data_IF_900644501553
#
_entry.id   IF_900644501553
#
_cell.length_a   1.000
_cell.length_b   1.000
_cell.length_c   1.000
_cell.angle_alpha   90.00
_cell.angle_beta   90.00
_cell.angle_gamma   90.00
#
_symmetry.space_group_name_H-M   'P 1'
#
loop_
_entity.id
_entity.type
_entity.pdbx_description
1 polymer ?
2 water ?
#
# COMPACT_ATOMS: atom_id res chain seq x y z
N UNK A 15 3.17 17.98 2.76
CA UNK A 15 2.65 17.17 3.91
C UNK A 15 2.76 17.91 5.26
N UNK A 16 1.64 17.95 5.99
CA UNK A 16 1.54 18.62 7.29
C UNK A 16 1.52 17.57 8.41
N UNK A 17 1.94 17.96 9.62
CA UNK A 17 2.12 17.02 10.76
C UNK A 17 2.94 15.91 10.10
N UNK A 18 4.25 16.16 9.98
CA UNK A 18 5.16 15.24 9.29
C UNK A 18 5.90 14.09 9.98
N UNK A 19 5.73 13.83 11.28
CA UNK A 19 6.49 12.69 11.84
C UNK A 19 5.61 11.43 11.98
N UNK A 20 5.96 10.36 11.26
CA UNK A 20 5.17 9.12 11.26
C UNK A 20 5.80 7.79 11.69
N UNK A 21 4.96 6.91 12.23
CA UNK A 21 5.35 5.56 12.63
C UNK A 21 4.37 4.62 11.92
N UNK A 22 4.89 3.55 11.32
CA UNK A 22 4.03 2.61 10.61
C UNK A 22 3.91 1.29 11.36
N UNK A 23 2.70 0.94 11.77
CA UNK A 23 2.47 -0.32 12.46
C UNK A 23 1.90 -1.34 11.48
N UNK A 24 2.63 -2.42 11.25
CA UNK A 24 2.17 -3.45 10.34
C UNK A 24 2.59 -3.21 8.91
N UNK A 25 1.93 -3.88 7.98
CA UNK A 25 2.24 -3.70 6.58
C UNK A 25 3.71 -3.80 6.29
N UNK A 26 4.37 -4.79 6.87
CA UNK A 26 5.80 -4.99 6.68
C UNK A 26 6.21 -4.88 5.21
N UNK A 27 5.51 -5.59 4.33
CA UNK A 27 5.84 -5.56 2.91
C UNK A 27 5.66 -4.17 2.29
N UNK A 28 4.83 -3.35 2.90
CA UNK A 28 4.58 -2.00 2.40
C UNK A 28 5.42 -0.94 3.09
N UNK A 29 6.11 -1.34 4.15
CA UNK A 29 6.92 -0.42 4.91
C UNK A 29 7.95 0.42 4.12
N UNK A 30 8.77 -0.20 3.28
CA UNK A 30 9.77 0.59 2.54
C UNK A 30 9.18 1.55 1.50
N UNK A 31 8.27 1.07 0.63
CA UNK A 31 7.72 2.03 -0.34
C UNK A 31 6.98 3.19 0.33
N UNK A 32 6.31 2.91 1.45
CA UNK A 32 5.61 3.95 2.19
C UNK A 32 6.62 4.96 2.73
N UNK A 33 7.66 4.46 3.40
CA UNK A 33 8.70 5.33 3.96
C UNK A 33 9.22 6.24 2.86
N UNK A 34 9.56 5.63 1.73
CA UNK A 34 10.06 6.40 0.60
C UNK A 34 9.11 7.51 0.18
N UNK A 35 7.83 7.20 0.09
CA UNK A 35 6.84 8.20 -0.32
C UNK A 35 6.73 9.28 0.74
N UNK A 36 6.76 8.88 2.01
CA UNK A 36 6.68 9.83 3.10
C UNK A 36 7.83 10.84 3.11
N UNK A 37 9.06 10.37 2.90
CA UNK A 37 10.18 11.30 2.89
C UNK A 37 10.08 12.17 1.64
N UNK A 38 9.45 11.64 0.61
CA UNK A 38 9.29 12.37 -0.65
C UNK A 38 8.27 13.50 -0.47
N UNK A 39 7.46 13.39 0.58
CA UNK A 39 6.43 14.38 0.88
C UNK A 39 6.88 15.30 2.01
N UNK A 40 8.16 15.20 2.38
CA UNK A 40 8.75 16.00 3.45
C UNK A 40 8.43 15.57 4.88
N UNK A 41 7.98 14.34 5.05
CA UNK A 41 7.68 13.85 6.38
C UNK A 41 8.85 12.99 6.83
N UNK A 42 8.78 12.43 8.02
CA UNK A 42 9.87 11.59 8.48
C UNK A 42 9.29 10.38 9.20
N UNK A 43 10.05 9.28 9.24
CA UNK A 43 9.59 8.08 9.92
C UNK A 43 10.39 7.91 11.21
N UNK A 44 9.69 7.51 12.27
CA UNK A 44 10.34 7.34 13.57
C UNK A 44 9.73 6.18 14.35
N UNK A 45 10.26 5.96 15.55
CA UNK A 45 9.76 4.89 16.42
C UNK A 45 8.38 5.34 16.89
N UNK A 46 7.64 4.42 17.50
CA UNK A 46 6.30 4.76 17.98
C UNK A 46 6.42 5.94 18.94
N UNK A 47 7.37 5.82 19.86
CA UNK A 47 7.64 6.82 20.89
C UNK A 47 7.92 8.22 20.34
N UNK A 48 8.94 8.35 19.50
CA UNK A 48 9.26 9.65 18.95
C UNK A 48 8.53 10.04 17.67
N UNK A 49 7.23 9.76 17.58
CA UNK A 49 6.47 10.13 16.38
C UNK A 49 5.07 10.63 16.71
N UNK A 50 4.70 11.75 16.11
CA UNK A 50 3.40 12.37 16.33
C UNK A 50 2.27 11.49 15.80
N UNK A 51 2.42 11.04 14.56
CA UNK A 51 1.44 10.22 13.86
C UNK A 51 1.76 8.73 13.73
N UNK A 52 0.71 7.93 13.61
CA UNK A 52 0.85 6.50 13.43
C UNK A 52 -0.11 6.04 12.34
N UNK A 53 0.42 5.27 11.40
CA UNK A 53 -0.36 4.74 10.30
C UNK A 53 -0.41 3.25 10.59
N UNK A 54 -1.58 2.76 10.97
CA UNK A 54 -1.73 1.34 11.30
C UNK A 54 -2.36 0.54 10.17
N UNK A 55 -1.58 -0.37 9.60
CA UNK A 55 -2.06 -1.23 8.53
C UNK A 55 -2.87 -2.34 9.20
N UNK A 56 -4.18 -2.35 8.97
CA UNK A 56 -5.02 -3.36 9.58
C UNK A 56 -5.18 -4.60 8.72
N UNK A 57 -5.04 -4.44 7.42
CA UNK A 57 -5.19 -5.57 6.53
C UNK A 57 -4.52 -5.38 5.18
N UNK A 58 -3.94 -6.46 4.68
CA UNK A 58 -3.30 -6.43 3.37
C UNK A 58 -3.79 -7.68 2.67
N UNK A 59 -4.35 -7.51 1.49
CA UNK A 59 -4.89 -8.63 0.75
C UNK A 59 -4.35 -8.71 -0.67
N UNK A 60 -3.93 -9.91 -1.06
CA UNK A 60 -3.43 -10.18 -2.41
C UNK A 60 -4.26 -11.30 -2.99
N UNK A 61 -5.13 -10.95 -3.93
CA UNK A 61 -6.00 -11.93 -4.56
C UNK A 61 -5.66 -12.10 -6.05
N UNK A 62 -5.44 -13.35 -6.45
CA UNK A 62 -5.12 -13.67 -7.84
C UNK A 62 -6.31 -14.45 -8.38
N UNK A 63 -6.97 -13.89 -9.38
CA UNK A 63 -8.15 -14.49 -9.96
C UNK A 63 -7.98 -14.82 -11.42
N UNK A 64 -8.63 -15.89 -11.85
CA UNK A 64 -8.59 -16.28 -13.25
C UNK A 64 -9.44 -15.27 -13.99
N UNK A 65 -8.88 -14.72 -15.06
CA UNK A 65 -9.57 -13.69 -15.84
C UNK A 65 -10.06 -14.22 -17.18
N UNK A 66 -9.18 -14.24 -18.17
CA UNK A 66 -9.53 -14.76 -19.49
C UNK A 66 -9.35 -16.27 -19.39
N UNK A 67 -10.40 -17.03 -19.69
CA UNK A 67 -10.28 -18.47 -19.63
C UNK A 67 -9.88 -19.00 -21.00
N UNK A 68 -10.84 -18.98 -21.93
CA UNK A 68 -10.63 -19.44 -23.29
C UNK A 68 -10.68 -20.96 -23.39
N UNK A 71 -10.94 -24.08 -20.22
CA UNK A 71 -10.15 -24.92 -19.32
C UNK A 71 -8.65 -24.62 -19.44
N UNK A 72 -8.33 -23.45 -19.97
CA UNK A 72 -6.94 -23.05 -20.15
C UNK A 72 -6.78 -21.55 -19.93
N UNK A 73 -6.54 -21.16 -18.68
CA UNK A 73 -6.38 -19.75 -18.32
C UNK A 73 -5.30 -19.06 -19.16
N UNK A 74 -5.64 -17.90 -19.69
CA UNK A 74 -4.71 -17.13 -20.49
C UNK A 74 -4.24 -15.93 -19.66
N UNK A 75 -5.17 -15.32 -18.92
CA UNK A 75 -4.84 -14.17 -18.08
C UNK A 75 -5.45 -14.19 -16.67
N UNK A 76 -4.75 -13.53 -15.76
CA UNK A 76 -5.18 -13.43 -14.37
C UNK A 76 -5.39 -11.97 -13.97
N UNK A 77 -6.33 -11.76 -13.06
CA UNK A 77 -6.56 -10.43 -12.54
C UNK A 77 -5.96 -10.43 -11.13
N UNK A 78 -5.09 -9.47 -10.84
CA UNK A 78 -4.47 -9.38 -9.52
C UNK A 78 -5.03 -8.14 -8.80
N UNK A 79 -5.45 -8.32 -7.54
CA UNK A 79 -5.97 -7.22 -6.75
C UNK A 79 -5.26 -7.09 -5.40
N UNK A 80 -4.66 -5.93 -5.16
CA UNK A 80 -3.96 -5.67 -3.90
C UNK A 80 -4.86 -4.72 -3.12
N UNK A 81 -5.24 -5.13 -1.92
CA UNK A 81 -6.09 -4.30 -1.09
C UNK A 81 -5.42 -4.04 0.24
N UNK A 82 -5.41 -2.77 0.63
CA UNK A 82 -4.80 -2.36 1.89
C UNK A 82 -5.78 -1.51 2.68
N UNK A 83 -5.87 -1.78 3.98
CA UNK A 83 -6.75 -1.04 4.87
C UNK A 83 -5.88 -0.49 5.98
N UNK A 84 -5.99 0.81 6.22
CA UNK A 84 -5.19 1.42 7.26
C UNK A 84 -5.97 2.48 8.03
N UNK A 85 -5.52 2.73 9.25
CA UNK A 85 -6.15 3.70 10.11
C UNK A 85 -5.07 4.68 10.56
N UNK A 86 -5.38 5.97 10.51
CA UNK A 86 -4.44 6.98 10.96
C UNK A 86 -4.79 7.25 12.42
N UNK A 87 -3.77 7.40 13.25
CA UNK A 87 -3.96 7.63 14.67
C UNK A 87 -3.10 8.79 15.15
N UNK A 88 -3.65 9.63 16.02
CA UNK A 88 -2.88 10.73 16.58
C UNK A 88 -2.77 10.53 18.08
N UNK A 89 -1.56 10.19 18.53
CA UNK A 89 -1.32 9.97 19.95
C UNK A 89 -2.37 9.02 20.53
N UNK A 90 -2.46 7.82 19.96
CA UNK A 90 -3.42 6.84 20.44
C UNK A 90 -4.86 6.97 19.97
N UNK A 91 -5.25 8.14 19.48
CA UNK A 91 -6.64 8.33 19.03
C UNK A 91 -6.87 8.32 17.51
N UNK A 92 -7.89 7.56 17.06
CA UNK A 92 -8.25 7.45 15.65
C UNK A 92 -8.70 8.79 15.10
N UNK A 93 -8.23 9.15 13.91
CA UNK A 93 -8.65 10.40 13.29
C UNK A 93 -9.04 10.04 11.87
N UNK A 94 -10.22 10.48 11.44
CA UNK A 94 -10.67 10.15 10.11
C UNK A 94 -11.20 8.73 10.11
N UNK A 95 -11.82 8.34 9.00
CA UNK A 95 -12.38 7.00 8.85
C UNK A 95 -11.23 6.08 8.46
N UNK A 96 -11.46 4.76 8.50
CA UNK A 96 -10.38 3.84 8.11
C UNK A 96 -10.31 3.95 6.59
N UNK A 97 -9.13 4.05 6.02
CA UNK A 97 -9.04 4.16 4.58
C UNK A 97 -8.70 2.83 3.91
N UNK A 98 -9.26 2.63 2.72
CA UNK A 98 -8.97 1.44 1.94
C UNK A 98 -8.40 1.91 0.62
N UNK A 99 -7.48 1.14 0.08
CA UNK A 99 -6.85 1.46 -1.18
C UNK A 99 -6.68 0.15 -1.91
N UNK A 100 -6.93 0.14 -3.21
CA UNK A 100 -6.75 -1.09 -3.94
C UNK A 100 -6.16 -0.81 -5.31
N UNK A 101 -5.27 -1.70 -5.74
CA UNK A 101 -4.59 -1.59 -7.03
C UNK A 101 -4.94 -2.85 -7.80
N UNK A 102 -5.13 -2.71 -9.12
CA UNK A 102 -5.49 -3.85 -9.96
C UNK A 102 -4.62 -3.94 -11.21
N UNK A 103 -4.21 -5.15 -11.55
CA UNK A 103 -3.37 -5.38 -12.72
C UNK A 103 -3.68 -6.71 -13.38
N UNK A 104 -3.55 -6.75 -14.70
CA UNK A 104 -3.76 -7.96 -15.47
C UNK A 104 -2.38 -8.60 -15.60
N UNK A 105 -2.30 -9.90 -15.39
CA UNK A 105 -1.04 -10.61 -15.48
C UNK A 105 -1.09 -11.62 -16.61
N UNK A 106 -0.19 -11.44 -17.56
CA UNK A 106 -0.07 -12.30 -18.73
C UNK A 106 1.42 -12.55 -18.96
N UNK A 107 1.81 -13.82 -19.03
CA UNK A 107 3.21 -14.24 -19.23
C UNK A 107 3.54 -14.45 -20.70
N UNK A 108 4.82 -14.30 -21.03
CA UNK A 108 5.33 -14.47 -22.38
C UNK A 108 6.65 -15.23 -22.22
N UNK A 109 7.16 -15.83 -23.29
CA UNK A 109 8.42 -16.57 -23.20
C UNK A 109 9.68 -15.73 -23.37
N UNK A 113 11.59 -14.74 -19.01
CA UNK A 113 10.28 -14.92 -18.43
C UNK A 113 10.37 -15.04 -16.92
N UNK A 114 10.14 -16.25 -16.41
CA UNK A 114 10.15 -16.46 -14.97
C UNK A 114 8.72 -16.14 -14.60
N UNK A 115 7.88 -17.17 -14.60
CA UNK A 115 6.47 -16.99 -14.29
C UNK A 115 6.24 -16.45 -12.89
N UNK A 116 7.00 -16.98 -11.93
CA UNK A 116 6.89 -16.57 -10.53
C UNK A 116 7.61 -15.25 -10.32
N UNK A 117 8.77 -15.12 -10.95
CA UNK A 117 9.57 -13.92 -10.83
C UNK A 117 8.82 -12.73 -11.42
N UNK A 118 7.98 -13.01 -12.41
CA UNK A 118 7.21 -11.95 -13.04
C UNK A 118 6.03 -11.52 -12.16
N UNK A 119 5.29 -12.49 -11.63
CA UNK A 119 4.15 -12.16 -10.78
C UNK A 119 4.66 -11.37 -9.59
N UNK A 120 5.81 -11.78 -9.06
CA UNK A 120 6.41 -11.11 -7.92
C UNK A 120 6.76 -9.66 -8.26
N UNK A 121 7.21 -9.42 -9.48
CA UNK A 121 7.56 -8.07 -9.88
C UNK A 121 6.30 -7.22 -9.97
N UNK A 122 5.21 -7.83 -10.44
CA UNK A 122 3.95 -7.11 -10.54
C UNK A 122 3.45 -6.71 -9.14
N UNK A 123 3.45 -7.66 -8.21
CA UNK A 123 3.02 -7.38 -6.84
C UNK A 123 3.89 -6.27 -6.26
N UNK A 124 5.15 -6.26 -6.65
CA UNK A 124 6.07 -5.23 -6.17
C UNK A 124 5.67 -3.86 -6.73
N UNK A 125 5.38 -3.80 -8.02
CA UNK A 125 4.96 -2.56 -8.69
C UNK A 125 3.69 -2.04 -8.03
N UNK A 126 2.79 -2.97 -7.73
CA UNK A 126 1.52 -2.66 -7.11
C UNK A 126 1.70 -2.14 -5.69
N UNK A 127 2.56 -2.79 -4.93
CA UNK A 127 2.78 -2.34 -3.58
C UNK A 127 3.27 -0.91 -3.58
N UNK A 128 4.07 -0.55 -4.58
CA UNK A 128 4.57 0.82 -4.66
C UNK A 128 3.43 1.77 -5.01
N UNK A 129 2.54 1.30 -5.88
CA UNK A 129 1.39 2.07 -6.31
C UNK A 129 0.51 2.37 -5.10
N UNK A 130 0.23 1.34 -4.30
CA UNK A 130 -0.59 1.47 -3.11
C UNK A 130 0.06 2.43 -2.11
N UNK A 131 1.37 2.32 -1.95
CA UNK A 131 2.05 3.20 -1.01
C UNK A 131 1.84 4.66 -1.44
N UNK A 132 2.06 4.93 -2.72
CA UNK A 132 1.90 6.28 -3.26
C UNK A 132 0.49 6.83 -3.04
N UNK A 133 -0.52 5.97 -3.18
CA UNK A 133 -1.90 6.39 -2.98
C UNK A 133 -2.22 6.64 -1.51
N UNK A 134 -1.60 5.89 -0.63
CA UNK A 134 -1.85 6.08 0.78
C UNK A 134 -1.24 7.40 1.22
N UNK A 135 0.03 7.62 0.89
CA UNK A 135 0.72 8.85 1.26
C UNK A 135 0.05 10.09 0.65
N UNK A 136 -0.50 9.91 -0.55
CA UNK A 136 -1.18 10.99 -1.23
C UNK A 136 -2.39 11.39 -0.41
N UNK A 137 -3.15 10.39 0.02
CA UNK A 137 -4.34 10.63 0.82
C UNK A 137 -3.99 11.20 2.18
N UNK A 138 -2.77 10.93 2.65
CA UNK A 138 -2.33 11.45 3.93
C UNK A 138 -2.06 12.95 3.77
N UNK A 139 -1.51 13.31 2.62
CA UNK A 139 -1.19 14.68 2.27
C UNK A 139 -2.44 15.54 2.19
N UNK A 140 -3.60 14.90 2.10
CA UNK A 140 -4.87 15.60 2.00
C UNK A 140 -5.83 15.36 3.16
N UNK A 141 -5.39 14.62 4.18
CA UNK A 141 -6.26 14.33 5.31
C UNK A 141 -6.64 15.52 6.20
N UNK A 142 -5.68 16.39 6.49
CA UNK A 142 -5.96 17.55 7.34
C UNK A 142 -7.10 18.37 6.74
N UNK A 143 -6.91 18.78 5.49
CA UNK A 143 -7.89 19.57 4.77
C UNK A 143 -9.24 18.87 4.75
N UNK A 144 -9.23 17.58 4.43
CA UNK A 144 -10.46 16.80 4.39
C UNK A 144 -11.08 16.73 5.78
#
# INVERSE_FOLDING_TARGET
XGFHXKGADGISPPLTYRSWHIEGGQALQFPLETALYQASGRVDDAAGAQMTLRIDSVSQNKETYTVTRAAVINEYLLILTVEAQVLKRGEPVGKPMTVSVRRVLAYADNEILGKQEEEAALWAEMRQDAAEQIVRRLTFLKAELEHHHHHH
#
